data_IF_286856190360
#
_entry.id   IF_286856190360
#
_cell.length_a   1.000
_cell.length_b   1.000
_cell.length_c   1.000
_cell.angle_alpha   90.00
_cell.angle_beta   90.00
_cell.angle_gamma   90.00
#
_symmetry.space_group_name_H-M   'P 1'
#
loop_
_entity.id
_entity.type
_entity.pdbx_description
1 polymer ?
#
# COMPACT_ATOMS: atom_id res chain seq x y z
N UNK A 1 24.09 15.65 -7.45
CA UNK A 1 25.46 16.26 -7.88
C UNK A 1 26.87 15.97 -7.39
N UNK A 2 26.53 15.55 -6.31
CA UNK A 2 28.28 15.72 -5.79
C UNK A 2 28.86 14.56 -5.99
N UNK A 3 29.23 13.74 -7.12
CA UNK A 3 29.65 12.11 -7.71
C UNK A 3 29.53 12.85 -8.85
N UNK A 4 29.22 13.76 -9.52
CA UNK A 4 28.95 13.52 -11.26
C UNK A 4 29.60 15.05 -11.57
N UNK A 5 30.44 15.13 -12.63
CA UNK A 5 30.42 16.73 -13.20
C UNK A 5 30.67 16.91 -14.35
N UNK A 6 29.98 18.29 -15.19
CA UNK A 6 29.83 18.33 -16.11
C UNK A 6 28.09 18.48 -16.61
N UNK A 7 27.00 18.58 -15.73
CA UNK A 7 25.90 18.72 -15.67
C UNK A 7 25.47 20.03 -16.14
N UNK A 8 25.07 20.44 -16.76
CA UNK A 8 24.47 22.07 -16.71
C UNK A 8 23.06 22.37 -16.26
N UNK A 9 22.24 21.11 -16.33
CA UNK A 9 20.95 21.20 -15.65
C UNK A 9 20.71 19.73 -15.29
N UNK A 10 19.93 19.61 -14.26
CA UNK A 10 19.28 18.44 -13.33
C UNK A 10 17.81 18.48 -13.39
N UNK A 11 16.82 17.78 -14.06
CA UNK A 11 15.61 17.42 -13.53
C UNK A 11 15.46 16.51 -12.57
N UNK A 12 15.12 17.12 -11.81
CA UNK A 12 14.61 15.58 -10.69
C UNK A 12 13.21 15.31 -10.65
N UNK A 13 12.90 13.84 -10.11
CA UNK A 13 11.84 13.62 -9.48
C UNK A 13 11.39 12.92 -8.49
N UNK A 14 10.46 11.70 -8.96
CA UNK A 14 10.34 10.60 -7.98
C UNK A 14 9.96 11.11 -6.56
N UNK A 15 10.50 11.90 -5.57
CA UNK A 15 10.83 12.42 -4.32
C UNK A 15 9.13 13.15 -3.77
N UNK A 16 8.76 13.39 -5.11
CA UNK A 16 7.66 14.35 -5.03
C UNK A 16 7.83 15.95 -4.55
N UNK A 17 9.17 16.58 -4.39
CA UNK A 17 9.43 17.26 -3.80
C UNK A 17 10.01 18.48 -4.93
N UNK A 18 8.98 20.07 -4.42
CA UNK A 18 9.56 21.09 -5.11
C UNK A 18 10.88 21.46 -5.27
N UNK A 19 11.54 21.89 -6.57
CA UNK A 19 13.54 22.57 -6.49
C UNK A 19 13.15 23.07 -7.60
N UNK A 20 13.44 24.42 -7.15
CA UNK A 20 14.12 25.67 -8.11
C UNK A 20 15.25 26.29 -8.02
N UNK A 21 16.57 25.62 -8.00
CA UNK A 21 17.79 26.82 -7.31
C UNK A 21 19.14 25.67 -7.94
N UNK A 22 20.25 26.80 -8.12
CA UNK A 22 21.37 26.25 -8.46
C UNK A 22 22.08 25.80 -7.48
N UNK A 23 22.63 24.33 -7.86
CA UNK A 23 23.61 23.82 -7.31
C UNK A 23 25.12 24.09 -7.35
N UNK A 24 25.96 24.71 -7.55
CA UNK A 24 27.01 25.18 -7.83
C UNK A 24 26.80 26.14 -9.12
N UNK A 25 27.15 25.45 -10.91
CA UNK A 25 27.13 26.02 -12.24
C UNK A 25 25.49 24.66 -12.36
N UNK A 26 25.35 24.08 -11.76
CA UNK A 26 24.02 23.56 -12.09
C UNK A 26 23.02 23.78 -11.94
N UNK A 27 21.96 23.87 -12.30
CA UNK A 27 20.61 24.67 -12.22
C UNK A 27 19.55 22.70 -11.67
N UNK A 28 18.74 22.48 -10.63
CA UNK A 28 18.30 21.85 -10.37
C UNK A 28 16.53 22.12 -9.98
N UNK A 29 16.02 21.35 -10.65
CA UNK A 29 14.61 21.13 -11.03
C UNK A 29 14.18 20.30 -10.74
N UNK A 30 12.79 20.72 -10.31
CA UNK A 30 11.83 19.63 -9.30
C UNK A 30 10.31 20.34 -9.53
N UNK A 31 9.58 19.68 -10.17
CA UNK A 31 7.74 19.90 -10.35
C UNK A 31 7.17 19.81 -9.01
N UNK A 32 7.28 19.56 -8.10
CA UNK A 32 6.32 18.47 -6.73
C UNK A 32 5.89 17.42 -7.55
N UNK A 33 4.17 17.44 -7.44
CA UNK A 33 3.75 16.25 -7.64
C UNK A 33 2.33 16.35 -8.60
N UNK A 34 1.07 15.33 -8.95
CA UNK A 34 0.22 15.52 -9.38
C UNK A 34 -0.19 16.78 -10.24
N UNK A 35 0.83 17.23 -11.39
CA UNK A 35 0.61 18.02 -12.14
C UNK A 35 0.50 19.34 -11.90
N UNK A 36 0.73 19.33 -9.94
CA UNK A 36 0.64 20.80 -9.60
C UNK A 36 1.52 22.09 -9.95
N UNK A 37 2.41 21.94 -10.72
CA UNK A 37 3.73 22.54 -11.43
C UNK A 37 3.77 22.15 -12.69
N UNK A 38 4.26 23.03 -13.38
CA UNK A 38 4.52 22.87 -15.33
C UNK A 38 6.51 23.57 -14.56
N UNK A 39 7.19 23.21 -14.82
CA UNK A 39 8.72 23.33 -15.05
C UNK A 39 9.17 24.01 -16.12
N UNK A 40 9.68 25.21 -15.93
CA UNK A 40 10.28 26.09 -17.40
C UNK A 40 11.50 25.95 -17.13
N UNK A 41 12.38 25.64 -17.93
CA UNK A 41 14.45 25.91 -18.00
C UNK A 41 14.12 26.59 -19.42
N UNK A 42 15.09 27.91 -19.18
CA UNK A 42 15.36 28.69 -20.06
C UNK A 42 16.58 29.01 -20.24
N UNK A 43 17.28 29.11 -21.87
CA UNK A 43 18.78 28.79 -22.22
C UNK A 43 18.73 30.31 -23.20
N UNK A 44 19.61 31.03 -22.38
CA UNK A 44 19.80 32.42 -23.25
C UNK A 44 20.94 32.64 -23.91
N UNK A 45 21.29 31.32 -23.96
CA UNK A 45 22.92 30.89 -24.83
C UNK A 45 23.85 31.26 -24.07
N UNK A 46 24.42 31.68 -22.88
CA UNK A 46 25.05 31.75 -21.66
C UNK A 46 24.69 31.01 -20.48
N UNK A 47 23.33 31.10 -19.91
CA UNK A 47 22.93 30.86 -18.39
C UNK A 47 21.96 29.96 -18.70
N UNK A 48 21.71 29.02 -18.14
CA UNK A 48 20.08 28.61 -17.36
C UNK A 48 19.28 29.16 -15.92
N UNK A 49 17.93 29.35 -16.30
CA UNK A 49 17.66 29.98 -15.45
C UNK A 49 16.18 28.79 -15.21
N UNK A 50 16.02 28.15 -14.43
CA UNK A 50 14.35 27.60 -13.95
C UNK A 50 13.21 29.04 -13.09
N UNK A 51 11.97 28.30 -13.51
CA UNK A 51 10.95 28.80 -12.93
C UNK A 51 9.84 27.70 -12.91
N UNK A 52 9.11 27.34 -11.59
CA UNK A 52 8.05 26.49 -11.98
C UNK A 52 6.64 27.76 -12.30
N UNK A 53 5.73 27.03 -12.99
CA UNK A 53 4.48 27.58 -13.18
C UNK A 53 3.14 27.07 -12.44
N UNK A 54 3.06 27.81 -11.59
CA UNK A 54 1.51 26.75 -10.98
C UNK A 54 0.50 26.73 -11.53
N UNK A 55 -0.19 25.16 -11.56
CA UNK A 55 -1.00 25.00 -12.59
C UNK A 55 -2.32 25.46 -12.16
N UNK A 56 -2.16 25.62 -10.80
CA UNK A 56 -3.23 26.71 -10.46
C UNK A 56 -3.58 28.21 -11.00
N UNK A 57 -2.41 28.68 -11.15
CA UNK A 57 -3.24 30.44 -11.93
C UNK A 57 -3.40 29.87 -13.48
N UNK A 58 -2.93 28.57 -14.04
CA UNK A 58 -4.20 28.57 -15.79
C UNK A 58 -5.14 28.48 -15.59
N UNK A 59 -6.11 29.49 -15.74
CA UNK A 59 -7.73 28.80 -15.60
C UNK A 59 -7.83 28.49 -17.23
N UNK A 60 -7.15 28.51 -18.07
CA UNK A 60 -7.58 27.66 -19.82
C UNK A 60 -7.57 26.51 -19.48
N UNK A 61 -8.76 26.06 -20.56
CA UNK A 61 -8.40 24.97 -21.20
C UNK A 61 -8.67 24.94 -23.07
N UNK A 62 -7.77 23.79 -22.95
CA UNK A 62 -7.93 23.52 -24.51
C UNK A 62 -9.12 22.91 -25.21
N UNK A 63 -10.15 23.43 -25.79
CA UNK A 63 -11.36 22.40 -25.86
C UNK A 63 -10.77 21.44 -26.73
N UNK A 64 -10.03 20.71 -27.50
CA UNK A 64 -9.06 19.54 -28.26
C UNK A 64 -8.99 18.73 -27.00
N UNK A 65 -7.78 18.95 -26.13
CA UNK A 65 -7.81 18.35 -25.22
C UNK A 65 -8.56 18.20 -24.27
N UNK A 66 -9.67 18.82 -23.61
CA UNK A 66 -10.73 18.72 -23.29
C UNK A 66 -11.78 18.01 -23.61
N UNK A 67 -11.87 17.67 -24.65
CA UNK A 67 -13.04 17.11 -25.85
C UNK A 67 -11.99 15.79 -25.69
N UNK A 68 -11.12 15.30 -25.76
CA UNK A 68 -10.63 14.29 -25.23
C UNK A 68 -10.40 13.62 -24.38
N UNK A 69 -10.18 14.19 -23.36
CA UNK A 69 -9.95 13.80 -21.81
C UNK A 69 -11.56 13.17 -21.32
N UNK A 70 -12.57 14.48 -21.46
CA UNK A 70 -13.78 13.81 -21.61
C UNK A 70 -14.25 12.68 -22.28
N UNK A 71 -13.67 12.95 -23.38
CA UNK A 71 -14.53 11.31 -24.14
C UNK A 71 -14.26 9.99 -24.01
N UNK A 72 -12.77 9.97 -23.28
CA UNK A 72 -12.38 9.09 -22.90
C UNK A 72 -12.14 8.42 -21.02
N UNK A 73 -12.53 9.96 -20.69
CA UNK A 73 -13.58 9.63 -19.13
C UNK A 73 -14.46 9.14 -19.23
N UNK A 74 -15.58 9.10 -19.94
CA UNK A 74 -16.67 8.63 -20.45
C UNK A 74 -16.93 7.49 -20.81
N UNK A 75 -16.11 6.74 -21.13
CA UNK A 75 -15.56 5.41 -21.83
C UNK A 75 -15.25 4.80 -20.63
N UNK A 76 -14.67 5.13 -19.48
CA UNK A 76 -13.61 4.51 -18.49
C UNK A 76 -14.84 5.03 -17.51
N UNK A 77 -15.70 5.54 -17.38
CA UNK A 77 -16.41 5.95 -16.14
C UNK A 77 -17.59 4.81 -16.49
N UNK A 78 -17.90 4.57 -17.55
CA UNK A 78 -19.08 3.72 -17.86
C UNK A 78 -18.35 2.21 -17.57
N UNK A 79 -17.18 1.44 -17.84
CA UNK A 79 -16.80 0.65 -17.31
C UNK A 79 -16.60 0.64 -15.98
N UNK A 80 -16.11 1.41 -15.61
CA UNK A 80 -16.02 1.23 -13.99
C UNK A 80 -17.10 1.32 -12.62
N UNK A 81 -18.57 2.07 -13.51
CA UNK A 81 -19.68 1.97 -12.76
C UNK A 81 -20.65 0.83 -13.29
N UNK A 82 -19.76 -0.32 -13.76
CA UNK A 82 -20.81 -1.59 -13.99
C UNK A 82 -20.99 -2.15 -12.85
N UNK A 83 -22.15 -2.57 -11.99
CA UNK A 83 -22.55 -3.47 -10.54
C UNK A 83 -21.75 -4.41 -11.22
N UNK A 84 -21.21 -5.70 -10.78
CA UNK A 84 -20.73 -6.69 -10.64
C UNK A 84 -21.14 -7.47 -9.36
N UNK A 85 -21.07 -7.13 -8.54
CA UNK A 85 -21.85 -7.47 -7.19
C UNK A 85 -22.39 -6.77 -6.79
N UNK A 86 -22.79 -7.17 -5.56
CA UNK A 86 -23.09 -6.37 -3.69
C UNK A 86 -22.54 -7.01 -2.78
N UNK A 87 -22.71 -5.63 -1.58
CA UNK A 87 -22.83 -6.18 -0.12
C UNK A 87 -23.48 -6.22 0.35
N UNK A 88 -23.87 -6.88 1.42
CA UNK A 88 -25.01 -7.14 2.45
C UNK A 88 -24.52 -6.13 3.26
N UNK A 89 -23.74 -5.75 3.91
CA UNK A 89 -22.76 -4.91 5.13
C UNK A 89 -22.01 -3.96 4.81
N UNK A 90 -21.71 -3.09 5.59
CA UNK A 90 -20.98 -1.94 5.57
C UNK A 90 -19.24 -2.37 5.49
N UNK A 91 -18.81 -2.12 4.39
CA UNK A 91 -17.13 -2.60 4.67
C UNK A 91 -16.21 -1.49 5.48
N UNK A 92 -15.77 -1.86 6.44
CA UNK A 92 -15.43 0.08 7.22
C UNK A 92 -13.70 -0.11 6.34
N UNK A 93 -13.37 0.69 6.20
CA UNK A 93 -11.98 1.19 5.06
C UNK A 93 -11.81 3.17 5.65
N UNK A 94 -12.07 3.06 7.01
CA UNK A 94 -12.12 4.54 7.99
C UNK A 94 -10.80 4.62 8.03
N UNK A 95 -10.00 5.21 7.78
CA UNK A 95 -8.69 5.85 8.84
C UNK A 95 -8.23 5.75 10.00
N UNK A 96 -9.19 6.29 10.84
CA UNK A 96 -8.95 6.51 12.08
C UNK A 96 -10.42 6.47 13.01
N UNK A 97 -11.15 5.88 14.03
CA UNK A 97 -10.73 4.30 13.89
C UNK A 97 -10.92 3.49 12.83
N UNK A 98 -10.23 2.68 12.81
CA UNK A 98 -10.50 1.75 11.92
C UNK A 98 -9.13 1.52 11.00
N UNK A 99 -8.93 0.61 9.47
CA UNK A 99 -7.47 0.00 9.00
C UNK A 99 -6.65 0.23 9.44
N UNK A 100 -5.95 1.44 10.04
CA UNK A 100 -4.54 1.88 10.30
C UNK A 100 -4.85 1.90 11.83
N UNK A 101 -5.68 1.28 12.51
CA UNK A 101 -5.65 1.53 14.19
C UNK A 101 -5.93 0.19 14.94
N UNK A 102 -7.05 -0.18 13.72
CA UNK A 102 -7.32 -1.82 14.59
C UNK A 102 -7.97 -2.32 13.01
N UNK A 103 -8.58 -3.90 13.56
CA UNK A 103 -9.04 -4.85 12.82
C UNK A 103 -10.04 -4.04 12.07
N UNK A 104 -11.13 -4.36 10.30
CA UNK A 104 -11.72 -4.15 10.13
C UNK A 104 -12.19 -4.83 9.39
N UNK A 105 -13.63 -5.31 8.76
CA UNK A 105 -14.07 -6.66 8.11
C UNK A 105 -14.08 -5.71 6.75
N UNK A 106 -13.38 -5.16 6.32
CA UNK A 106 -12.63 -4.64 4.89
C UNK A 106 -11.28 -5.26 4.92
N UNK A 107 -10.63 -4.60 6.15
CA UNK A 107 -9.38 -5.44 5.96
C UNK A 107 -9.29 -7.00 5.71
N UNK A 108 -10.45 -7.73 6.71
CA UNK A 108 -9.94 -9.09 6.38
C UNK A 108 -10.65 -9.69 5.04
N UNK A 109 -11.70 -9.14 4.41
CA UNK A 109 -11.81 -9.02 2.89
C UNK A 109 -11.06 -9.19 1.58
N UNK A 110 -10.19 -8.11 1.96
CA UNK A 110 -9.07 -7.64 1.49
C UNK A 110 -8.16 -8.76 1.56
N UNK A 111 -7.66 -8.52 3.19
CA UNK A 111 -6.49 -9.55 2.92
C UNK A 111 -6.73 -11.53 2.54
N UNK A 112 -7.95 -11.46 2.70
CA UNK A 112 -8.97 -12.88 2.34
C UNK A 112 -8.68 -12.79 0.25
N UNK A 113 -8.81 -12.21 -0.08
CA UNK A 113 -8.85 -12.32 -1.59
C UNK A 113 -7.60 -11.98 -2.04
N UNK A 114 -6.38 -11.02 -1.17
CA UNK A 114 -5.11 -11.56 -1.59
C UNK A 114 -4.16 -12.44 -1.18
N UNK A 115 -5.09 -13.55 0.27
CA UNK A 115 -4.42 -14.53 0.51
C UNK A 115 -4.86 -15.79 -0.97
N UNK A 116 -6.40 -15.63 -1.56
CA UNK A 116 -6.95 -16.61 -2.40
C UNK A 116 -5.99 -15.98 -3.47
N UNK A 117 -6.21 -15.16 -4.41
CA UNK A 117 -5.55 -14.87 -5.36
C UNK A 117 -3.99 -15.47 -5.23
N UNK A 118 -3.28 -15.20 -4.29
CA UNK A 118 -2.26 -15.81 -4.84
C UNK A 118 -1.80 -17.20 -4.71
N UNK A 119 -2.79 -17.78 -3.44
CA UNK A 119 -3.00 -19.51 -3.81
C UNK A 119 -3.63 -19.84 -5.02
N UNK A 120 -4.25 -19.09 -5.73
CA UNK A 120 -4.30 -19.28 -7.47
C UNK A 120 -3.48 -18.74 -8.04
N UNK A 121 -2.47 -18.54 -7.94
CA UNK A 121 -1.32 -17.86 -8.89
C UNK A 121 -0.31 -18.55 -8.94
N UNK A 122 0.14 -19.07 -7.34
CA UNK A 122 1.70 -19.99 -7.01
C UNK A 122 0.79 -21.27 -6.05
N UNK A 123 0.18 -21.26 -5.90
CA UNK A 123 -0.54 -22.99 -4.74
C UNK A 123 -0.62 -22.47 -2.85
N UNK A 124 -1.37 -23.44 -2.54
CA UNK A 124 -1.61 -23.44 -1.17
C UNK A 124 -0.26 -23.59 -0.06
N UNK A 125 0.50 -23.48 -0.73
CA UNK A 125 1.96 -22.99 0.25
C UNK A 125 1.63 -21.66 0.58
N UNK A 126 1.34 -20.74 0.21
CA UNK A 126 0.93 -19.25 0.24
C UNK A 126 0.13 -19.61 1.63
N UNK A 127 0.33 -19.28 2.66
CA UNK A 127 -0.30 -20.18 3.77
C UNK A 127 -0.98 -18.25 4.89
N UNK A 128 -0.41 -17.19 4.49
CA UNK A 128 -1.18 -16.13 4.99
C UNK A 128 -1.16 -14.76 3.99
N UNK A 129 -1.77 -13.85 4.45
CA UNK A 129 -1.66 -12.65 3.63
C UNK A 129 -1.87 -11.19 4.85
N UNK A 130 -0.72 -10.41 4.42
CA UNK A 130 -0.48 -8.64 4.88
C UNK A 130 -0.92 -8.04 3.88
N UNK A 131 -1.67 -7.03 4.40
CA UNK A 131 -1.30 -5.87 3.47
C UNK A 131 -1.53 -4.51 4.35
N UNK A 132 -1.18 -3.33 3.93
CA UNK A 132 -1.22 -2.11 5.00
C UNK A 132 -2.24 -1.48 4.98
N UNK A 133 -2.46 -0.92 5.71
CA UNK A 133 -4.02 -0.13 6.14
C UNK A 133 -3.80 1.10 5.79
N UNK A 134 -2.53 1.18 5.04
CA UNK A 134 -2.41 2.52 3.89
C UNK A 134 -2.82 2.56 2.69
N UNK A 135 -3.08 1.14 2.41
CA UNK A 135 -3.46 0.46 0.75
C UNK A 135 -5.25 0.88 0.98
N UNK A 136 -5.69 0.42 1.95
CA UNK A 136 -6.76 0.83 1.87
C UNK A 136 -7.78 2.21 2.20
N UNK A 137 -8.14 2.74 0.77
CA UNK A 137 -8.18 4.14 0.48
C UNK A 137 -9.77 4.57 0.91
N UNK A 138 -10.34 3.27 1.01
CA UNK A 138 -12.20 4.06 1.25
C UNK A 138 -12.70 3.29 2.08
N UNK A 139 -14.13 3.07 2.53
CA UNK A 139 -15.15 2.16 3.02
C UNK A 139 -16.12 1.79 1.43
N UNK A 140 -16.99 0.99 1.72
CA UNK A 140 -17.51 0.39 0.65
C UNK A 140 -19.24 0.31 1.55
N UNK A 141 -20.57 1.26 1.30
CA UNK A 141 -21.48 0.85 1.86
C UNK A 141 -22.43 -0.55 1.50
N UNK A 142 -23.21 -0.78 2.26
CA UNK A 142 -24.09 -1.99 1.81
C UNK A 142 -24.63 -1.63 1.09
N UNK A 143 -24.77 -2.28 -0.25
CA UNK A 143 -25.65 -2.20 -1.81
C UNK A 143 -24.99 -2.55 -2.99
N UNK A 144 -24.97 -1.95 -4.33
CA UNK A 144 -24.27 -2.14 -5.22
C UNK A 144 -22.93 -2.31 -5.22
N UNK A 145 -22.39 -2.62 -5.83
CA UNK A 145 -20.38 -3.20 -5.78
C UNK A 145 -20.43 -2.89 -7.03
N UNK A 146 -19.36 -2.09 -7.73
CA UNK A 146 -18.99 -1.26 -8.99
C UNK A 146 -17.07 -2.02 -9.13
N UNK A 147 -16.94 -1.88 -10.31
CA UNK A 147 -15.70 -1.90 -10.43
C UNK A 147 -14.45 -0.78 -10.14
N UNK A 148 -15.23 0.43 -9.84
CA UNK A 148 -14.59 1.69 -9.41
C UNK A 148 -14.51 1.55 -7.93
N UNK A 149 -15.64 1.09 -7.16
CA UNK A 149 -15.85 0.55 -5.52
C UNK A 149 -14.54 0.09 -5.35
N UNK A 150 -13.87 -1.05 -6.21
CA UNK A 150 -12.72 -2.02 -5.91
C UNK A 150 -11.94 -1.40 -5.97
N UNK A 151 -11.74 -0.28 -7.41
CA UNK A 151 -10.37 0.23 -7.52
C UNK A 151 -9.99 1.86 -6.07
N UNK A 152 -11.37 2.20 -5.58
CA UNK A 152 -11.57 3.19 -5.36
C UNK A 152 -10.78 2.55 -3.52
N UNK A 153 -10.96 1.76 -3.49
CA UNK A 153 -10.48 0.66 -2.22
C UNK A 153 -8.87 0.71 -2.51
N UNK A 154 -8.73 0.56 -3.49
CA UNK A 154 -6.85 0.10 -3.84
C UNK A 154 -6.46 1.00 -5.05
N UNK A 155 -6.50 2.04 -5.10
CA UNK A 155 -6.33 3.20 -6.30
C UNK A 155 -5.07 3.41 -6.90
N UNK A 156 -3.66 2.18 -6.14
CA UNK A 156 -2.30 2.64 -6.36
C UNK A 156 -1.94 1.75 -7.26
N UNK A 157 -2.72 0.83 -8.35
CA UNK A 157 -2.80 -0.54 -9.19
C UNK A 157 -0.84 -1.27 -8.42
N UNK A 158 -1.28 -1.67 -7.32
CA UNK A 158 -0.21 -2.29 -6.25
C UNK A 158 -0.79 -3.94 -6.82
N UNK A 159 0.50 -4.33 -6.91
CA UNK A 159 0.04 -6.41 -7.42
C UNK A 159 0.24 -6.82 -6.43
N UNK A 160 -0.13 -8.00 -6.49
CA UNK A 160 -0.59 -9.58 -5.28
C UNK A 160 1.25 -9.48 -5.64
N UNK A 161 2.09 -9.83 -4.74
CA UNK A 161 3.26 -10.48 -4.45
C UNK A 161 3.79 -11.72 -3.73
N UNK A 162 4.24 -12.07 -3.50
CA UNK A 162 4.45 -14.08 -2.49
C UNK A 162 5.73 -13.99 -2.48
N UNK A 163 6.56 -13.80 -0.98
CA UNK A 163 7.38 -14.14 -0.59
C UNK A 163 7.37 -15.48 0.44
N UNK A 164 8.56 -15.48 0.74
CA UNK A 164 9.03 -16.54 2.24
C UNK A 164 10.03 -15.32 3.29
N UNK A 165 9.80 -15.39 4.08
CA UNK A 165 10.07 -15.23 5.33
C UNK A 165 10.53 -16.13 6.50
N UNK A 166 11.03 -15.46 7.43
CA UNK A 166 11.24 -16.59 8.84
C UNK A 166 10.19 -16.13 9.80
N UNK A 167 9.74 -17.11 10.70
CA UNK A 167 8.89 -16.64 11.87
C UNK A 167 9.47 -15.31 12.37
N UNK A 168 10.72 -15.09 12.91
CA UNK A 168 10.61 -13.83 13.60
C UNK A 168 11.20 -12.56 12.49
N UNK A 169 11.32 -12.93 11.13
CA UNK A 169 11.08 -11.42 10.11
C UNK A 169 10.12 -10.96 10.02
N UNK A 170 8.76 -11.90 10.06
CA UNK A 170 7.30 -12.25 10.20
C UNK A 170 7.15 -11.11 11.80
N UNK A 171 7.12 -11.48 12.77
CA UNK A 171 7.23 -11.01 13.86
C UNK A 171 7.77 -9.72 13.90
N UNK A 172 8.65 -9.71 13.54
CA UNK A 172 10.11 -8.03 13.49
C UNK A 172 8.53 -6.62 12.64
N UNK A 173 8.21 -7.61 11.55
CA UNK A 173 7.60 -7.07 10.73
C UNK A 173 6.28 -6.23 10.88
N UNK A 174 5.16 -6.87 11.72
CA UNK A 174 3.95 -6.92 12.51
C UNK A 174 4.56 -6.29 14.04
N UNK A 175 5.57 -6.30 14.40
CA UNK A 175 5.60 -5.24 15.96
C UNK A 175 6.30 -4.03 14.87
N UNK A 176 6.92 -3.25 14.34
CA UNK A 176 7.16 -2.49 13.59
C UNK A 176 6.04 -1.87 12.97
N UNK A 177 5.08 -2.80 12.19
CA UNK A 177 4.04 -2.23 11.63
C UNK A 177 2.96 -1.58 12.82
N UNK A 178 3.11 -1.68 13.86
CA UNK A 178 2.29 -1.69 15.20
C UNK A 178 2.71 -0.98 16.15
N UNK A 179 4.08 0.14 15.42
CA UNK A 179 4.51 0.80 16.50
C UNK A 179 4.36 2.34 16.77
N UNK A 180 3.11 2.58 16.40
CA UNK A 180 2.17 3.73 16.51
C UNK A 180 1.46 3.84 17.35
N UNK A 181 0.48 2.45 17.38
CA UNK A 181 -0.65 2.49 18.51
C UNK A 181 -0.07 2.80 19.86
N UNK A 182 -1.34 3.20 20.26
CA UNK A 182 -2.53 3.84 19.30
C UNK A 182 -2.93 4.80 18.62
N UNK A 183 -1.86 5.77 18.09
CA UNK A 183 -2.21 6.52 17.21
C UNK A 183 -1.94 5.96 15.60
N UNK A 184 -3.43 6.14 14.73
CA UNK A 184 -3.39 5.78 13.30
C UNK A 184 -2.04 6.08 12.26
N UNK A 185 -1.54 5.03 11.71
CA UNK A 185 -0.68 4.93 11.28
C UNK A 185 -0.58 4.07 9.61
N UNK A 186 -0.71 4.52 8.62
CA UNK A 186 -0.40 3.86 7.39
C UNK A 186 0.08 2.28 7.09
N UNK A 187 1.25 2.00 8.18
CA UNK A 187 1.86 0.98 8.02
C UNK A 187 0.80 0.00 8.75
N UNK A 188 -0.14 -0.22 9.44
CA UNK A 188 -0.53 -1.26 10.42
C UNK A 188 -1.35 -2.57 9.43
N UNK A 189 -0.85 -3.21 10.16
CA UNK A 189 -1.26 -4.42 8.88
C UNK A 189 -3.29 -5.21 9.03
N UNK A 190 -3.48 -5.20 8.00
CA UNK A 190 -4.69 -6.33 7.90
C UNK A 190 -4.09 -7.56 7.69
N UNK A 191 -4.72 -8.23 7.55
CA UNK A 191 -4.23 -10.10 7.49
C UNK A 191 -4.92 -11.06 7.31
N UNK A 192 -4.64 -12.19 6.85
CA UNK A 192 -4.92 -13.50 6.11
C UNK A 192 -4.32 -14.96 6.85
N UNK A 193 -4.91 -15.47 7.33
CA UNK A 193 -4.50 -16.57 7.84
C UNK A 193 -3.41 -16.39 9.16
N UNK A 194 -3.48 -15.28 9.78
CA UNK A 194 -2.38 -14.86 11.12
C UNK A 194 -3.28 -14.16 11.90
N UNK A 195 -2.91 -14.80 13.23
CA UNK A 195 -4.00 -14.48 14.47
C UNK A 195 -2.53 -13.68 15.16
N UNK A 196 -2.86 -12.46 15.52
CA UNK A 196 -2.17 -11.74 16.48
C UNK A 196 -2.61 -10.93 17.85
N UNK A 197 -1.92 -10.71 18.98
CA UNK A 197 -2.39 -9.56 20.27
C UNK A 197 -1.46 -8.21 20.02
N UNK A 198 -1.71 -7.34 20.02
CA UNK A 198 -0.80 -6.59 20.70
C UNK A 198 -0.86 -5.89 21.82
N UNK A 199 -0.09 -5.38 22.96
CA UNK A 199 0.05 -4.73 24.25
C UNK A 199 0.34 -3.69 23.51
N UNK A 200 -0.60 -2.60 23.62
CA UNK A 200 0.06 -0.96 23.84
C UNK A 200 0.28 -0.63 25.24
N UNK A 201 0.10 -1.27 26.31
CA UNK A 201 0.99 -0.89 27.92
C UNK A 201 2.10 -0.66 27.38
N UNK A 202 2.70 -1.75 26.61
CA UNK A 202 3.82 -1.93 26.55
C UNK A 202 4.53 -0.74 25.55
N UNK A 203 5.94 -0.06 25.48
CA UNK A 203 6.36 0.74 24.84
C UNK A 203 7.11 0.36 23.70
N UNK A 204 6.67 1.09 22.17
CA UNK A 204 7.56 0.25 20.99
C UNK A 204 9.25 0.87 21.19
N UNK A 205 10.11 0.63 21.50
CA UNK A 205 11.44 0.38 21.50
C UNK A 205 11.85 0.86 20.23
N UNK A 206 12.69 1.76 19.71
CA UNK A 206 12.98 1.81 18.66
C UNK A 206 14.54 1.46 18.95
N UNK A 207 15.05 0.53 17.46
CA UNK A 207 16.16 -0.33 17.83
C UNK A 207 17.15 0.41 16.58
N UNK A 208 17.82 0.13 15.28
CA UNK A 208 18.64 0.07 14.43
C UNK A 208 17.09 0.83 13.58
N UNK A 209 18.01 2.05 13.20
CA UNK A 209 17.19 2.52 11.84
C UNK A 209 17.08 1.91 10.89
N UNK A 210 16.42 1.75 9.82
CA UNK A 210 16.13 0.68 8.67
C UNK A 210 16.76 1.80 7.77
N UNK A 211 17.70 0.65 6.61
CA UNK A 211 18.34 1.31 5.77
C UNK A 211 17.56 2.30 4.82
N UNK A 212 18.34 3.86 4.94
CA UNK A 212 17.06 4.78 3.69
C UNK A 212 15.60 4.92 4.15
N UNK A 213 15.38 4.14 5.33
CA UNK A 213 13.92 5.10 5.59
C UNK A 213 14.13 5.96 7.30
N UNK A 214 13.06 6.43 7.19
CA UNK A 214 12.68 6.91 8.36
C UNK A 214 12.11 6.27 9.62
N UNK A 215 12.22 4.74 9.50
CA UNK A 215 11.52 3.92 10.41
C UNK A 215 12.74 3.61 11.26
N UNK A 216 12.38 2.53 12.06
CA UNK A 216 13.12 1.80 13.05
C UNK A 216 12.78 0.64 13.24
N UNK A 217 13.35 -0.15 13.08
CA UNK A 217 13.50 -1.69 13.50
C UNK A 217 13.24 -1.67 15.27
N UNK A 218 12.10 -2.78 15.85
CA UNK A 218 11.79 -3.22 16.84
C UNK A 218 12.92 -3.52 17.80
N UNK A 219 13.59 -2.78 18.89
CA UNK A 219 14.61 -3.03 19.74
C UNK A 219 14.52 -4.55 20.43
N UNK A 220 13.60 -5.25 20.94
CA UNK A 220 13.12 -6.52 21.17
C UNK A 220 11.65 -6.95 20.60
N UNK A 221 11.94 -7.67 19.22
CA UNK A 221 10.97 -8.32 18.41
C UNK A 221 9.88 -9.26 19.67
N UNK A 222 8.87 -9.33 19.60
CA UNK A 222 8.01 -10.30 20.63
C UNK A 222 7.70 -9.44 21.88
N UNK A 223 8.19 -8.15 22.38
CA UNK A 223 8.02 -7.65 23.37
C UNK A 223 6.45 -7.01 23.34
N UNK A 224 5.73 -6.30 22.24
CA UNK A 224 4.14 -5.97 22.38
C UNK A 224 3.58 -7.03 21.80
N UNK A 225 3.98 -7.36 20.30
CA UNK A 225 3.30 -8.32 19.56
C UNK A 225 3.23 -9.67 20.26
N UNK A 226 2.01 -10.33 19.88
CA UNK A 226 2.21 -11.94 20.11
C UNK A 226 2.07 -12.84 19.01
N UNK A 227 2.22 -13.15 17.76
CA UNK A 227 1.42 -14.24 17.59
C UNK A 227 1.06 -15.48 17.94
N UNK A 228 -0.12 -15.57 17.58
CA UNK A 228 -0.92 -17.27 18.04
C UNK A 228 -0.58 -17.90 16.62
N UNK A 229 -0.91 -17.75 15.86
CA UNK A 229 -0.95 -18.71 14.94
C UNK A 229 -0.36 -18.23 13.43
N UNK A 230 -0.17 -19.14 12.26
CA UNK A 230 0.19 -18.67 10.60
C UNK A 230 -0.49 -19.85 9.87
N UNK A 231 -1.37 -19.70 9.07
CA UNK A 231 -1.60 -20.88 8.31
C UNK A 231 -2.56 -21.87 9.24
N UNK A 232 -3.33 -21.18 10.40
CA UNK A 232 -3.90 -22.33 11.34
C UNK A 232 -3.04 -22.84 12.03
N UNK A 233 -1.65 -22.98 12.11
CA UNK A 233 -0.87 -23.45 12.47
C UNK A 233 -0.23 -22.86 13.85
N UNK A 234 0.42 -23.32 15.08
CA UNK A 234 1.02 -22.56 16.08
C UNK A 234 2.16 -21.64 15.43
N UNK A 235 2.39 -20.81 15.94
CA UNK A 235 3.55 -19.66 15.28
C UNK A 235 4.82 -20.11 15.98
N UNK A 236 5.63 -20.52 14.80
CA UNK A 236 6.86 -21.22 15.51
C UNK A 236 8.41 -19.81 15.00
N UNK A 237 8.91 -19.26 15.14
CA UNK A 237 10.09 -18.10 15.22
C UNK A 237 11.05 -18.49 14.13
N UNK A 238 11.72 -19.82 14.26
CA UNK A 238 12.34 -20.37 13.49
C UNK A 238 11.51 -21.29 12.27
N UNK A 239 10.22 -20.88 11.37
CA UNK A 239 9.82 -21.59 10.84
C UNK A 239 9.58 -21.01 9.51
N UNK A 240 9.60 -21.23 8.16
CA UNK A 240 9.77 -20.28 7.18
C UNK A 240 8.49 -20.25 7.06
N UNK A 241 7.65 -19.02 6.38
CA UNK A 241 6.75 -18.72 6.06
C UNK A 241 6.30 -18.48 4.30
N UNK A 242 5.80 -19.03 3.29
CA UNK A 242 5.67 -18.10 2.46
C UNK A 242 4.23 -17.27 2.71
N UNK A 243 3.92 -16.17 2.58
CA UNK A 243 2.94 -15.00 2.53
C UNK A 243 2.73 -14.04 1.19
N UNK A 244 1.44 -13.91 1.09
CA UNK A 244 1.19 -13.04 -0.01
C UNK A 244 0.93 -11.27 0.75
N UNK A 245 1.75 -10.38 -0.05
CA UNK A 245 1.22 -9.00 0.27
C UNK A 245 1.28 -8.35 -1.15
N UNK A 246 1.24 -7.06 -0.83
CA UNK A 246 1.14 -5.96 -1.98
C UNK A 246 2.64 -5.85 -2.42
N UNK A 247 3.28 -5.63 -3.53
CA UNK A 247 4.59 -5.13 -4.11
C UNK A 247 5.04 -3.86 -3.16
N UNK A 248 4.66 -2.85 -2.94
CA UNK A 248 5.01 -1.99 -1.93
C UNK A 248 5.55 -2.17 -0.67
N UNK A 249 4.36 -2.91 0.03
CA UNK A 249 5.50 -3.56 1.36
C UNK A 249 5.76 -4.83 1.31
N UNK A 250 5.96 -5.44 0.31
CA UNK A 250 6.88 -6.11 -0.25
C UNK A 250 8.61 -6.08 -0.36
N UNK A 251 8.37 -4.59 -0.87
CA UNK A 251 9.92 -4.14 -1.21
C UNK A 251 10.06 -3.29 -0.26
N UNK A 252 9.61 -3.81 1.14
CA UNK A 252 10.01 -3.28 2.43
C UNK A 252 9.73 -1.85 2.93
N UNK A 253 8.71 -1.03 1.99
CA UNK A 253 7.56 0.02 2.06
C UNK A 253 7.06 -0.12 3.17
N UNK A 254 6.49 1.27 3.89
CA UNK A 254 5.92 1.90 4.99
C UNK A 254 7.30 1.06 6.26
N UNK A 255 6.83 0.55 7.21
CA UNK A 255 7.50 0.10 8.30
C UNK A 255 8.06 -1.98 7.94
N UNK A 256 7.67 -2.23 6.86
CA UNK A 256 8.09 -3.50 6.54
C UNK A 256 9.29 -4.14 6.04
N UNK A 257 10.44 -3.23 6.57
CA UNK A 257 11.64 -3.73 5.84
C UNK A 257 12.26 -4.97 5.89
N UNK A 258 12.04 -5.61 6.90
CA UNK A 258 12.19 -7.56 7.10
C UNK A 258 11.48 -8.20 5.87
N UNK A 259 10.54 -7.30 5.25
CA UNK A 259 9.94 -8.39 3.93
C UNK A 259 10.96 -8.09 2.63
N UNK A 260 11.82 -7.71 3.32
CA UNK A 260 13.18 -7.03 1.71
C UNK A 260 14.01 -7.66 1.99
N UNK A 261 14.51 -8.31 3.22
CA UNK A 261 15.19 -9.07 3.28
C UNK A 261 15.76 -10.14 2.60
N UNK A 262 16.89 -11.25 2.46
CA UNK A 262 17.60 -11.94 1.88
C UNK A 262 16.63 -13.27 1.46
N UNK A 263 16.11 -13.61 2.25
CA UNK A 263 14.72 -14.35 2.26
C UNK A 263 13.62 -14.54 1.69
N UNK A 264 12.95 -13.18 1.99
CA UNK A 264 11.98 -12.47 1.50
C UNK A 264 12.04 -12.37 0.29
N UNK A 265 13.74 -12.07 -0.63
CA UNK A 265 13.98 -11.59 -1.95
C UNK A 265 13.50 -12.97 -2.97
N UNK A 266 13.11 -13.97 -2.71
CA UNK A 266 12.25 -15.05 -3.45
C UNK A 266 10.79 -14.52 -4.61
N UNK A 267 10.42 -13.94 -4.05
CA UNK A 267 9.31 -13.67 -4.47
C UNK A 267 8.69 -13.75 -6.00
N UNK A 268 7.54 -14.07 -5.97
CA UNK A 268 6.72 -13.94 -7.60
C UNK A 268 5.38 -12.67 -7.21
N UNK A 269 5.52 -11.65 -8.14
CA UNK A 269 4.65 -11.20 -8.58
C UNK A 269 4.07 -11.64 -9.39
N UNK A 270 2.50 -12.10 -8.89
CA UNK A 270 1.43 -13.00 -10.07
C UNK A 270 1.31 -12.25 -10.76
N UNK A 271 1.27 -10.75 -11.15
CA UNK A 271 0.95 -10.00 -12.22
C UNK A 271 -0.72 -9.39 -12.14
N UNK A 272 -1.42 -9.60 -11.12
CA UNK A 272 -2.81 -9.26 -10.63
C UNK A 272 -2.95 -8.14 -9.66
N UNK A 273 -3.26 -7.68 -9.90
CA UNK A 273 -3.74 -6.20 -8.94
C UNK A 273 -4.48 -6.24 -7.71
N UNK A 274 -4.57 -5.78 -6.33
CA UNK A 274 -5.05 -5.93 -5.53
C UNK A 274 -6.63 -5.68 -6.03
N UNK A 275 -6.82 -4.57 -6.46
CA UNK A 275 -8.20 -4.61 -7.07
C UNK A 275 -8.76 -5.96 -8.08
N UNK A 276 -7.92 -6.07 -8.63
CA UNK A 276 -8.50 -7.08 -9.62
C UNK A 276 -8.79 -8.31 -8.54
N UNK A 277 -7.57 -9.17 -7.47
CA UNK A 277 -7.72 -10.13 -6.17
C UNK A 277 -9.54 -9.54 -5.63
N UNK A 278 -9.87 -8.45 -5.34
CA UNK A 278 -11.39 -8.01 -4.46
C UNK A 278 -11.95 -8.57 -5.66
N UNK A 279 -12.11 -8.42 -7.37
CA UNK A 279 -13.23 -8.39 -7.81
C UNK A 279 -13.28 -9.69 -7.93
N UNK A 280 -11.94 -10.65 -8.30
CA UNK A 280 -12.34 -12.29 -8.54
C UNK A 280 -12.54 -12.67 -7.29
N UNK A 281 -11.71 -12.73 -5.93
CA UNK A 281 -12.45 -13.17 -4.94
C UNK A 281 -13.99 -13.06 -5.13
N UNK A 282 -14.35 -11.87 -4.66
CA UNK A 282 -15.84 -11.43 -4.94
C UNK A 282 -16.58 -12.11 -5.94
N UNK A 283 -15.82 -12.57 -7.01
CA UNK A 283 -17.04 -13.21 -8.11
C UNK A 283 -16.85 -14.87 -8.43
N UNK A 284 -15.53 -15.13 -8.02
CA UNK A 284 -15.32 -16.72 -7.98
C UNK A 284 -15.40 -17.42 -6.78
N UNK A 285 -15.42 -16.70 -5.33
CA UNK A 285 -15.77 -17.61 -3.80
C UNK A 285 -17.13 -17.08 -3.76
N UNK A 286 -17.41 -15.64 -3.70
CA UNK A 286 -18.11 -15.25 -2.84
C UNK A 286 -19.48 -15.47 -3.74
N UNK A 287 -19.29 -15.70 -4.74
CA UNK A 287 -20.30 -15.32 -5.73
C UNK A 287 -21.23 -14.43 -6.39
N UNK A 288 -20.59 -13.20 -5.82
CA UNK A 288 -21.22 -11.85 -6.30
C UNK A 288 -21.60 -11.39 -4.76
N UNK A 289 -21.75 -11.86 -4.06
CA UNK A 289 -22.34 -11.30 -2.83
C UNK A 289 -21.26 -11.18 -1.21
N UNK A 290 -21.03 -9.72 -1.25
CA UNK A 290 -20.19 -10.29 0.50
C UNK A 290 -21.31 -9.86 1.11
N UNK A 291 -21.45 -11.37 1.86
CA UNK A 291 -22.19 -10.95 3.11
C UNK A 291 -21.89 -11.39 4.00
N UNK A 292 -22.84 -11.95 4.97
CA UNK A 292 -22.63 -11.89 6.57
C UNK A 292 -21.35 -12.28 7.45
N UNK A 293 -20.37 -13.23 6.71
CA UNK A 293 -19.47 -13.47 6.87
C UNK A 293 -18.47 -12.60 7.12
N UNK A 294 -18.68 -11.03 6.20
CA UNK A 294 -17.85 -9.93 7.03
C UNK A 294 -18.79 -8.82 7.78
N UNK A 295 -19.49 -9.12 8.16
CA UNK A 295 -20.71 -8.87 9.01
C UNK A 295 -19.89 -7.60 10.40
N UNK A 296 -18.41 -8.40 10.31
CA UNK A 296 -17.55 -8.11 11.94
C UNK A 296 -16.21 -8.14 11.61
N UNK A 297 -15.19 -7.40 12.25
CA UNK A 297 -13.88 -8.52 11.53
C UNK A 297 -14.02 -9.72 12.52
N UNK A 298 -13.23 -10.96 11.63
CA UNK A 298 -12.73 -11.76 12.47
C UNK A 298 -11.88 -12.47 13.86
N UNK A 299 -11.79 -11.60 14.31
CA UNK A 299 -10.92 -11.43 15.92
C UNK A 299 -9.38 -12.16 15.33
N UNK A 300 -8.91 -11.76 14.06
CA UNK A 300 -7.58 -12.01 13.68
C UNK A 300 -6.21 -10.84 14.29
N UNK A 301 -6.75 -10.11 14.85
CA UNK A 301 -6.24 -8.60 15.36
C UNK A 301 -6.98 -8.36 16.56
N UNK A 302 -6.05 -8.38 17.98
CA UNK A 302 -6.22 -8.18 18.81
C UNK A 302 -6.10 -7.14 20.06
N UNK A 303 -5.78 -5.63 19.21
CA UNK A 303 -5.45 -4.76 20.68
C UNK A 303 -5.53 -3.99 21.88
N UNK A 304 -4.84 -4.26 22.98
CA UNK A 304 -5.24 -4.24 24.58
C UNK A 304 -4.03 -2.74 25.07
#
# INVERSE_FOLDING_TARGET
LEKVTGIDVFLDGHSHTEISEMVGDTLLESTGQYGENVGVVEYDGETFSGRLIPAAEYAGSDETVAALVNGVDAEVQEQLSAVFATTEVDLNGEREPGVRTEETNLGDFASDAILWQAQQSVGDQVVAAVTNGGGIRASIPAGDISMNDMKTVFPYGNMVVTFTVTGAELLEAIEAATAFLPASSGAFPQVAGIVFTVDTSVEYVNGEMYPNSTYYAPANPGSRVTIESVGGEAFDPEALYTIASNDFTAAGGDTYYAFAYPYANSGIDTGVSLEDALINYTTEVLGGVVGEEYAQPQGRITVK
#
